data_IF_085045402122
#
_entry.id   IF_085045402122
#
_cell.length_a   1.000
_cell.length_b   1.000
_cell.length_c   1.000
_cell.angle_alpha   90.00
_cell.angle_beta   90.00
_cell.angle_gamma   90.00
#
_symmetry.space_group_name_H-M   'P 1'
#
loop_
_entity.id
_entity.type
_entity.pdbx_description
1 polymer ?
#
# COMPACT_ATOMS: atom_id res chain seq x y z
N UNK A 1 -13.24 44.44 46.51
CA UNK A 1 -12.29 43.72 46.47
C UNK A 1 -13.02 42.12 46.74
N UNK A 2 -13.99 41.73 45.60
CA UNK A 2 -14.08 40.92 45.72
C UNK A 2 -14.46 39.46 44.61
N UNK A 3 -14.17 39.91 43.27
CA UNK A 3 -14.26 39.89 42.04
C UNK A 3 -12.82 38.86 41.22
N UNK A 4 -11.93 38.91 41.82
CA UNK A 4 -10.48 38.34 40.62
C UNK A 4 -10.18 37.05 41.11
N UNK A 5 -11.10 36.61 41.92
CA UNK A 5 -10.51 34.94 42.22
C UNK A 5 -11.15 33.81 41.54
N UNK A 6 -12.02 34.04 40.90
CA UNK A 6 -13.22 33.10 40.16
C UNK A 6 -12.58 32.85 38.29
N UNK A 7 -11.77 33.69 38.11
CA UNK A 7 -10.99 33.36 36.86
C UNK A 7 -9.96 32.40 36.41
N UNK A 8 -9.24 32.34 37.51
CA UNK A 8 -7.95 31.06 37.66
C UNK A 8 -8.33 29.88 37.80
N UNK A 9 -9.38 29.58 37.90
CA UNK A 9 -9.78 28.16 38.28
C UNK A 9 -10.41 27.43 36.70
N UNK A 10 -11.19 28.45 36.04
CA UNK A 10 -11.48 28.11 34.62
C UNK A 10 -9.95 27.39 33.65
N UNK A 11 -8.80 28.18 33.69
CA UNK A 11 -8.02 27.99 32.96
C UNK A 11 -7.09 27.02 33.05
N UNK A 12 -7.08 26.04 34.12
CA UNK A 12 -6.20 25.28 34.41
C UNK A 12 -7.03 23.66 34.36
N UNK A 13 -8.33 23.63 33.14
CA UNK A 13 -9.13 22.78 32.72
C UNK A 13 -8.94 22.06 31.18
N UNK A 14 -8.53 23.11 30.55
CA UNK A 14 -8.06 22.85 29.53
C UNK A 14 -6.93 22.48 29.03
N UNK A 15 -5.81 22.23 29.58
CA UNK A 15 -4.18 21.75 29.50
C UNK A 15 -4.59 20.01 29.97
N UNK A 16 -5.17 19.58 30.40
CA UNK A 16 -5.93 18.37 30.44
C UNK A 16 -6.26 16.98 29.63
N UNK A 17 -6.86 17.95 28.34
CA UNK A 17 -6.65 16.85 27.28
C UNK A 17 -6.00 16.83 26.03
N UNK A 18 -4.89 17.37 25.92
CA UNK A 18 -4.15 17.74 24.82
C UNK A 18 -2.67 16.72 24.64
N UNK A 19 -2.62 15.30 26.14
CA UNK A 19 -2.13 14.70 26.15
C UNK A 19 -2.57 13.22 25.95
N UNK A 20 -3.37 12.81 25.67
CA UNK A 20 -3.00 11.34 24.96
C UNK A 20 -3.81 11.18 23.73
N UNK A 21 -2.28 11.49 22.95
CA UNK A 21 -2.19 10.33 21.72
C UNK A 21 -1.36 9.14 22.08
N UNK A 22 -2.07 8.44 22.37
CA UNK A 22 -1.66 7.03 22.25
C UNK A 22 -0.93 6.70 21.33
N UNK A 23 0.24 6.58 20.63
CA UNK A 23 0.91 6.48 19.41
C UNK A 23 -0.28 4.82 19.37
N UNK A 24 -1.03 4.88 18.24
CA UNK A 24 -1.48 3.95 17.93
C UNK A 24 -0.80 3.03 17.22
N UNK A 25 -0.54 1.62 17.39
CA UNK A 25 0.53 0.24 16.92
C UNK A 25 -0.27 0.43 15.76
N UNK A 26 0.60 -0.13 15.03
CA UNK A 26 0.40 0.13 13.09
C UNK A 26 0.87 -1.23 12.68
N UNK A 27 0.15 -1.90 11.81
CA UNK A 27 1.11 -2.75 11.16
C UNK A 27 1.88 -1.92 9.79
N UNK A 28 2.98 -1.69 9.80
CA UNK A 28 3.35 -1.17 8.57
C UNK A 28 3.62 -2.34 7.37
N UNK A 29 2.86 -1.68 6.41
CA UNK A 29 2.81 -3.09 4.89
C UNK A 29 3.72 -2.07 3.44
N UNK A 30 5.00 -2.67 3.79
CA UNK A 30 6.28 -1.92 2.77
C UNK A 30 6.01 -2.94 1.75
N UNK A 31 5.17 -2.23 0.72
CA UNK A 31 5.08 -3.18 -0.46
C UNK A 31 6.01 -2.58 -1.78
N UNK A 32 6.55 -3.41 -2.40
CA UNK A 32 8.01 -3.25 -3.44
C UNK A 32 8.04 -3.89 -4.54
N UNK A 33 8.07 -3.54 -5.85
CA UNK A 33 8.23 -4.89 -6.75
C UNK A 33 9.17 -4.27 -7.87
N UNK A 34 8.99 -5.15 -9.14
CA UNK A 34 9.21 -5.28 -10.34
C UNK A 34 8.20 -4.52 -11.43
N UNK A 35 6.94 -4.74 -10.66
CA UNK A 35 6.40 -4.39 -11.64
C UNK A 35 5.69 -3.23 -12.29
N UNK A 36 5.26 -3.63 -13.94
CA UNK A 36 4.91 -1.81 -14.06
C UNK A 36 4.01 -1.21 -13.90
N UNK A 37 3.95 -0.36 -13.65
CA UNK A 37 2.43 0.86 -13.30
C UNK A 37 2.47 1.74 -13.98
N UNK A 38 1.23 1.80 -14.87
CA UNK A 38 0.09 1.15 -14.82
C UNK A 38 0.12 0.17 -15.76
N UNK A 39 1.33 -0.18 -16.25
CA UNK A 39 1.48 -1.59 -16.95
C UNK A 39 0.66 -2.87 -16.94
N UNK A 40 0.58 -3.14 -15.39
CA UNK A 40 0.83 -4.58 -14.84
C UNK A 40 -0.88 -4.38 -14.00
N UNK A 41 -0.82 -3.32 -12.70
CA UNK A 41 -1.61 -2.93 -12.06
C UNK A 41 -1.87 -1.58 -11.92
N UNK A 42 -2.77 -1.49 -11.63
CA UNK A 42 -3.39 0.02 -11.02
C UNK A 42 -3.41 0.26 -9.78
N UNK A 43 -4.17 -0.78 -9.24
CA UNK A 43 -3.96 -0.25 -7.46
C UNK A 43 -3.17 -1.97 -6.48
N UNK A 44 -3.29 -1.75 -5.41
CA UNK A 44 -2.94 -3.25 -4.68
C UNK A 44 -4.34 -3.18 -3.38
N UNK A 45 -4.74 -3.93 -3.19
CA UNK A 45 -5.60 -4.15 -2.00
C UNK A 45 -4.86 -4.87 -0.67
N UNK A 46 -5.10 -4.51 0.46
CA UNK A 46 -3.81 -5.17 1.45
C UNK A 46 -5.04 -5.73 2.46
N UNK A 47 -5.67 -7.05 2.59
CA UNK A 47 -6.06 -7.51 3.69
C UNK A 47 -5.34 -8.10 4.89
N UNK A 48 -5.62 -7.54 6.06
CA UNK A 48 -5.35 -8.63 7.66
C UNK A 48 -6.60 -9.65 8.07
N UNK A 49 -5.96 -10.72 8.21
CA UNK A 49 -6.87 -11.73 8.46
C UNK A 49 -6.25 -12.60 9.91
N UNK A 50 -6.65 -12.66 10.52
CA UNK A 50 -6.39 -13.09 11.83
C UNK A 50 -6.52 -14.70 11.47
N UNK A 51 -5.69 -15.20 12.90
CA UNK A 51 -5.32 -16.64 12.70
C UNK A 51 -6.19 -17.81 12.35
N UNK A 52 -7.56 -17.43 12.22
CA UNK A 52 -8.77 -17.93 11.56
C UNK A 52 -8.96 -18.02 10.01
N UNK A 53 -8.30 -17.08 9.60
CA UNK A 53 -7.99 -16.56 8.25
C UNK A 53 -9.41 -15.81 7.83
N UNK A 54 -9.50 -15.36 8.74
CA UNK A 54 -11.16 -13.86 8.65
C UNK A 54 -10.48 -13.09 8.41
N UNK A 55 -10.71 -12.09 7.65
CA UNK A 55 -10.72 -11.02 7.03
C UNK A 55 -11.27 -9.89 8.54
N UNK A 56 -9.81 -9.18 8.83
CA UNK A 56 -10.43 -8.40 10.35
C UNK A 56 -9.76 -6.46 9.77
N UNK A 57 -9.31 -6.71 8.74
CA UNK A 57 -8.85 -4.90 8.04
C UNK A 57 -8.26 -5.36 6.90
N UNK A 58 -8.94 -4.29 5.90
CA UNK A 58 -8.23 -4.27 4.18
C UNK A 58 -8.43 -2.75 4.15
N UNK A 59 -7.54 -2.47 3.00
CA UNK A 59 -7.27 -1.17 2.65
C UNK A 59 -7.22 -1.33 0.89
N UNK A 60 -6.99 0.15 0.00
CA UNK A 60 -6.83 -0.41 -1.14
C UNK A 60 -6.36 0.73 -1.62
N UNK A 61 -5.37 0.42 -2.02
CA UNK A 61 -4.09 1.55 -2.66
C UNK A 61 -4.02 2.14 -4.33
N UNK A 62 -4.54 2.90 -4.79
CA UNK A 62 -4.35 3.40 -6.40
C UNK A 62 -2.69 3.46 -6.53
N UNK A 63 -2.51 2.99 -7.73
CA UNK A 63 -1.12 3.07 -8.15
C UNK A 63 -1.06 3.96 -8.89
N UNK A 64 -2.17 4.81 -9.80
CA UNK A 64 -2.48 5.50 -10.89
C UNK A 64 -3.85 6.67 -10.51
N UNK A 65 -2.78 7.64 -10.08
CA UNK A 65 -3.70 8.98 -9.64
C UNK A 65 -3.53 10.35 -11.35
N UNK A 66 -5.04 10.58 -11.25
CA UNK A 66 -4.59 11.70 -12.80
C UNK A 66 -4.01 13.29 -11.96
N UNK A 67 -3.26 14.14 -12.30
CA UNK A 67 -2.13 13.37 -13.23
C UNK A 67 -0.75 12.31 -12.51
N UNK A 68 -0.63 11.58 -13.18
CA UNK A 68 0.49 10.89 -12.56
C UNK A 68 0.78 9.28 -12.27
N UNK A 69 1.29 8.65 -11.27
CA UNK A 69 2.06 7.22 -10.97
C UNK A 69 2.63 7.17 -9.75
N UNK A 70 1.86 6.85 -9.05
CA UNK A 70 2.33 6.28 -7.53
C UNK A 70 3.71 5.34 -7.94
N UNK A 71 5.14 5.61 -7.67
CA UNK A 71 6.13 4.44 -7.69
C UNK A 71 6.20 3.59 -6.46
N UNK A 72 6.82 2.37 -6.77
CA UNK A 72 6.84 1.25 -5.79
C UNK A 72 8.38 1.83 -5.46
N UNK A 73 8.45 1.63 -3.91
CA UNK A 73 7.92 1.45 -3.05
C UNK A 73 6.89 2.15 -2.30
N UNK A 74 5.78 1.81 -1.69
CA UNK A 74 4.54 1.85 -1.34
C UNK A 74 4.85 1.56 0.49
N UNK A 75 3.93 2.81 1.64
CA UNK A 75 3.94 2.19 2.38
C UNK A 75 2.32 2.17 2.98
N UNK A 76 2.13 1.31 3.26
CA UNK A 76 0.01 0.66 4.21
C UNK A 76 0.16 0.95 5.62
N UNK A 77 -0.52 1.70 6.18
CA UNK A 77 -0.40 2.13 7.26
C UNK A 77 -1.51 1.24 8.07
N UNK A 78 -2.08 0.01 8.48
CA UNK A 78 -2.86 -0.47 8.79
C UNK A 78 -3.17 -0.77 10.33
N UNK A 79 -4.57 -0.44 11.33
CA UNK A 79 -4.65 -0.72 12.49
C UNK A 79 -3.90 -1.92 13.49
N UNK A 80 -3.61 -2.33 14.08
CA UNK A 80 -2.99 -3.08 15.29
C UNK A 80 -3.99 -4.17 15.38
N UNK A 81 -2.97 -5.31 15.12
CA UNK A 81 -4.05 -6.98 14.89
C UNK A 81 -2.84 -7.29 16.20
N UNK A 82 -3.03 -8.11 17.49
CA UNK A 82 -2.50 -8.51 18.16
C UNK A 82 -2.07 -10.17 18.04
N UNK A 83 -0.86 -11.06 17.80
CA UNK A 83 -0.85 -12.50 17.52
C UNK A 83 -0.64 -12.41 16.20
N UNK A 84 -0.88 -13.97 15.80
CA UNK A 84 -0.32 -14.32 14.50
C UNK A 84 -1.61 -13.77 13.25
N UNK A 85 -1.32 -13.53 12.22
CA UNK A 85 -2.20 -13.13 11.55
C UNK A 85 -1.46 -13.07 9.75
N UNK A 86 -2.35 -13.17 8.86
CA UNK A 86 -1.97 -13.54 7.24
C UNK A 86 -1.94 -12.02 7.37
N UNK A 87 -1.34 -11.42 6.53
CA UNK A 87 -1.14 -10.67 5.28
C UNK A 87 -1.35 -10.58 4.02
N UNK A 88 -2.62 -10.67 3.42
CA UNK A 88 -2.71 -10.79 1.71
C UNK A 88 -3.16 -9.65 0.89
N UNK A 89 -2.21 -9.88 -0.21
CA UNK A 89 -1.67 -8.85 -0.98
C UNK A 89 -2.21 -9.02 -2.06
N UNK A 90 -2.96 -8.55 -2.77
CA UNK A 90 -3.75 -8.22 -4.28
C UNK A 90 -3.20 -7.52 -4.94
N UNK A 91 -2.53 -7.46 -6.08
CA UNK A 91 -2.10 -6.88 -7.31
C UNK A 91 -3.76 -6.51 -8.24
N UNK A 92 -4.35 -5.29 -8.15
CA UNK A 92 -5.63 -5.22 -9.27
C UNK A 92 -5.18 -4.57 -10.32
N UNK A 93 -5.81 -4.87 -11.57
CA UNK A 93 -6.27 -3.93 -13.12
C UNK A 93 -7.58 -4.33 -13.28
N UNK A 94 -7.78 -2.99 -13.44
CA UNK A 94 -8.95 -2.36 -13.51
C UNK A 94 -9.96 -2.97 -12.76
N UNK A 95 -9.51 -3.25 -11.44
CA UNK A 95 -10.83 -3.72 -10.59
C UNK A 95 -10.38 -5.17 -10.17
N UNK A 96 -10.15 -5.81 -11.34
CA UNK A 96 -9.76 -7.16 -11.26
C UNK A 96 -8.19 -7.66 -10.73
N UNK A 97 -8.36 -8.56 -10.28
CA UNK A 97 -7.36 -9.81 -8.93
C UNK A 97 -6.63 -10.10 -10.40
N UNK A 98 -5.17 -10.08 -10.57
CA UNK A 98 -4.43 -10.24 -11.67
C UNK A 98 -2.74 -10.91 -10.58
N UNK A 99 -2.90 -10.85 -9.53
CA UNK A 99 -1.59 -11.66 -8.55
C UNK A 99 -2.18 -11.91 -6.96
N UNK A 100 -1.74 -12.46 -6.11
CA UNK A 100 -1.83 -12.64 -4.83
C UNK A 100 -0.47 -13.23 -4.22
N UNK A 101 -0.07 -12.37 -3.02
CA UNK A 101 0.50 -12.78 -2.46
C UNK A 101 0.05 -12.98 -0.82
N UNK A 102 0.41 -14.21 0.08
CA UNK A 102 0.39 -14.29 1.41
C UNK A 102 1.40 -14.33 2.28
N UNK A 103 1.75 -13.39 2.77
CA UNK A 103 2.43 -13.45 4.04
C UNK A 103 2.07 -13.57 5.90
N UNK A 104 2.80 -14.30 6.22
CA UNK A 104 2.31 -14.41 8.08
C UNK A 104 3.35 -13.85 8.78
N UNK A 105 2.53 -13.02 9.73
CA UNK A 105 3.45 -12.44 10.07
C UNK A 105 3.01 -12.13 12.00
N UNK A 106 3.88 -12.19 13.06
CA UNK A 106 3.52 -11.95 14.57
C UNK A 106 3.43 -10.85 14.61
N UNK A 107 2.49 -10.07 15.29
CA UNK A 107 2.21 -8.94 15.59
C UNK A 107 2.33 -8.88 17.08
N UNK A 108 3.32 -7.67 17.56
CA UNK A 108 3.56 -7.40 18.79
C UNK A 108 3.01 -6.40 19.42
N UNK A 109 3.38 -6.04 20.89
CA UNK A 109 3.02 -5.01 21.20
C UNK A 109 3.26 -3.38 20.18
N UNK A 110 4.53 -3.80 19.71
CA UNK A 110 5.43 -2.42 19.35
C UNK A 110 4.93 -2.31 17.77
N UNK A 111 3.54 -3.25 17.62
CA UNK A 111 3.37 -3.40 15.71
C UNK A 111 3.95 -4.35 14.97
N UNK A 112 4.24 -4.27 14.01
CA UNK A 112 4.92 -5.10 12.94
C UNK A 112 5.42 -4.65 11.57
N UNK A 113 6.09 -4.43 11.02
CA UNK A 113 6.90 -4.33 9.66
C UNK A 113 7.15 -5.19 8.82
N UNK A 114 5.94 -5.61 7.69
CA UNK A 114 6.06 -6.35 7.25
C UNK A 114 6.26 -6.09 5.52
N UNK A 115 7.37 -7.04 5.03
CA UNK A 115 7.80 -6.47 3.57
C UNK A 115 6.93 -7.48 2.56
N UNK A 116 6.57 -6.84 1.13
CA UNK A 116 6.14 -7.87 0.12
C UNK A 116 6.27 -7.26 -1.10
N UNK A 117 7.40 -8.16 -1.77
CA UNK A 117 7.84 -7.85 -2.78
C UNK A 117 6.45 -8.26 -4.41
N UNK A 118 6.04 -7.56 -5.12
CA UNK A 118 5.15 -7.65 -6.18
C UNK A 118 6.33 -8.09 -7.03
N UNK A 119 6.24 -9.42 -7.84
CA UNK A 119 6.96 -10.09 -8.86
C UNK A 119 6.42 -10.18 -10.12
N UNK A 120 6.99 -9.39 -11.30
CA UNK A 120 6.42 -9.79 -12.28
C UNK A 120 5.96 -11.18 -13.45
N UNK A 121 7.00 -11.91 -12.54
CA UNK A 121 6.96 -13.09 -12.94
C UNK A 121 5.42 -14.48 -12.65
N UNK A 122 4.84 -13.46 -11.45
CA UNK A 122 3.82 -13.88 -10.51
C UNK A 122 2.09 -13.87 -11.21
N UNK A 123 2.52 -12.61 -12.24
CA UNK A 123 1.46 -12.43 -13.27
C UNK A 123 0.37 -13.57 -12.98
N UNK A 124 -0.95 -13.63 -13.01
CA UNK A 124 -1.63 -14.78 -13.79
C UNK A 124 -1.31 -16.00 -12.47
N UNK A 125 -0.37 -15.94 -11.80
CA UNK A 125 -0.22 -16.90 -10.94
C UNK A 125 -0.96 -17.28 -9.72
N UNK A 126 -1.60 -18.45 -9.86
CA UNK A 126 -3.03 -18.67 -8.59
C UNK A 126 -1.89 -19.75 -7.40
N UNK A 127 -1.67 -19.15 -6.38
CA UNK A 127 -1.01 -20.34 -5.34
C UNK A 127 -1.87 -21.16 -4.50
N UNK A 128 -1.90 -21.95 -3.71
CA UNK A 128 -3.04 -22.68 -2.90
C UNK A 128 -2.65 -21.32 -1.80
N UNK A 129 -4.21 -21.68 -0.53
CA UNK A 129 -4.36 -21.39 0.75
C UNK A 129 -2.62 -21.45 1.54
N UNK A 130 -2.19 -20.37 1.86
CA UNK A 130 -0.58 -20.89 2.80
C UNK A 130 0.87 -20.64 1.74
N UNK A 131 0.71 -20.92 0.46
CA UNK A 131 1.24 -20.77 -0.64
C UNK A 131 1.51 -18.89 -0.64
N UNK A 132 2.87 -18.54 -1.29
CA UNK A 132 2.67 -16.98 -1.93
C UNK A 132 3.66 -17.48 -3.83
N UNK A 133 3.56 -16.42 -4.41
CA UNK A 133 4.48 -16.58 -5.77
C UNK A 133 5.96 -16.26 -5.67
N UNK A 134 7.09 -16.91 -5.51
CA UNK A 134 7.89 -16.05 -5.57
C UNK A 134 9.09 -16.85 -6.99
N UNK A 135 9.70 -15.72 -7.83
CA UNK A 135 10.06 -15.99 -9.09
C UNK A 135 9.36 -16.92 -10.29
N UNK A 136 8.49 -17.07 -10.16
CA UNK A 136 6.91 -17.91 -10.88
C UNK A 136 6.73 -19.20 -10.40
N UNK A 137 7.06 -19.41 -8.96
CA UNK A 137 6.80 -20.70 -8.86
C UNK A 137 6.33 -20.15 -7.10
N UNK A 138 5.43 -21.12 -6.82
CA UNK A 138 4.50 -21.42 -5.42
C UNK A 138 5.11 -22.10 -4.44
N UNK A 139 5.73 -21.08 -3.31
CA UNK A 139 6.51 -21.83 -2.12
C UNK A 139 5.65 -21.74 -1.42
N UNK A 140 6.11 -22.14 0.08
CA UNK A 140 5.27 -22.05 1.29
C UNK A 140 5.31 -20.37 1.82
N UNK A 141 4.44 -19.73 1.94
CA UNK A 141 4.23 -18.44 2.46
C UNK A 141 5.42 -18.30 3.63
N UNK A 142 6.28 -17.40 3.91
CA UNK A 142 7.55 -17.27 4.77
C UNK A 142 6.83 -16.54 5.82
N UNK A 143 7.85 -16.89 7.13
CA UNK A 143 6.98 -16.32 8.27
C UNK A 143 8.56 -15.62 8.45
N UNK A 144 9.60 -14.92 8.08
CA UNK A 144 10.97 -14.32 8.08
C UNK A 144 10.63 -13.17 7.25
N UNK A 145 11.10 -12.16 7.31
CA UNK A 145 11.33 -11.18 6.08
C UNK A 145 12.44 -12.59 5.15
N UNK A 146 12.03 -13.06 3.83
CA UNK A 146 13.38 -13.49 3.27
C UNK A 146 13.38 -11.86 2.35
N UNK A 147 14.72 -12.37 1.53
CA UNK A 147 15.77 -10.87 0.97
C UNK A 147 15.02 -10.40 0.02
N UNK A 148 13.90 -9.55 -0.06
CA UNK A 148 13.04 -9.37 -0.65
C UNK A 148 13.58 -8.10 -1.74
N UNK A 149 13.09 -8.42 -2.90
CA UNK A 149 13.70 -7.58 -3.94
C UNK A 149 13.71 -5.84 -3.29
N UNK A 150 12.78 -5.57 -2.73
CA UNK A 150 13.17 -4.00 -1.78
C UNK A 150 15.04 -3.75 -1.32
N UNK A 151 15.42 -4.61 -1.10
CA UNK A 151 16.86 -4.44 -0.52
C UNK A 151 17.81 -4.46 -1.67
N UNK A 152 17.73 -4.78 -3.01
CA UNK A 152 18.59 -4.38 -3.88
C UNK A 152 18.86 -3.45 -4.43
N UNK A 153 17.80 -2.18 -4.44
CA UNK A 153 18.56 -0.46 -5.02
C UNK A 153 19.86 -0.24 -3.88
N UNK A 154 20.64 -1.39 -3.75
CA UNK A 154 22.11 -0.85 -3.02
C UNK A 154 22.23 -0.06 -4.82
N UNK A 155 21.70 0.95 -5.29
CA UNK A 155 22.42 1.77 -6.21
C UNK A 155 23.95 1.31 -5.68
N UNK A 156 24.75 0.52 -6.44
CA UNK A 156 26.31 0.34 -6.93
C UNK A 156 26.53 1.90 -7.45
N UNK A 157 26.95 2.53 -6.82
CA UNK A 157 27.34 3.89 -7.31
C UNK A 157 28.90 3.57 -8.21
N UNK A 158 28.00 3.56 -9.49
CA UNK A 158 28.98 3.12 -10.64
C UNK A 158 29.08 4.74 -10.95
N UNK A 159 30.97 4.43 -10.61
CA UNK A 159 31.13 5.78 -11.24
C UNK A 159 31.25 6.13 -12.50
N UNK A 160 29.68 6.86 -13.07
CA UNK A 160 29.47 7.59 -14.64
C UNK A 160 31.11 8.01 -15.06
N UNK A 161 31.88 7.46 -15.91
CA UNK A 161 32.64 7.95 -16.72
C UNK A 161 32.14 8.97 -17.52
N UNK A 162 32.10 10.37 -17.55
CA UNK A 162 31.40 11.45 -18.38
C UNK A 162 32.17 11.67 -19.72
N UNK A 163 31.69 10.55 -20.85
CA UNK A 163 32.04 11.44 -22.22
C UNK A 163 30.61 10.74 -23.10
N UNK A 164 29.74 11.05 -22.84
CA UNK A 164 29.00 10.93 -24.91
C UNK A 164 28.16 12.51 -25.09
N UNK A 165 27.78 12.66 -26.07
CA UNK A 165 27.07 14.07 -26.48
C UNK A 165 25.61 13.23 -26.59
N UNK A 166 24.83 13.65 -25.83
CA UNK A 166 23.66 12.98 -25.80
C UNK A 166 22.24 14.18 -26.85
N UNK A 167 21.92 13.29 -27.72
CA UNK A 167 21.16 13.90 -28.44
C UNK A 167 19.14 14.35 -27.84
N UNK A 168 18.72 15.78 -28.01
CA UNK A 168 17.61 15.60 -26.95
C UNK A 168 16.44 14.48 -27.98
N UNK A 169 15.92 13.76 -27.30
CA UNK A 169 14.46 13.15 -27.59
C UNK A 169 13.35 13.70 -26.81
N UNK A 170 12.95 14.10 -27.77
CA UNK A 170 11.92 14.64 -26.51
C UNK A 170 10.69 13.11 -26.99
N UNK A 171 10.96 12.41 -25.20
CA UNK A 171 10.00 11.85 -25.33
C UNK A 171 8.64 12.46 -24.92
N UNK A 172 7.53 12.13 -25.27
CA UNK A 172 5.87 12.71 -25.17
C UNK A 172 5.28 12.03 -24.56
N UNK A 173 5.66 12.01 -23.12
CA UNK A 173 4.74 11.29 -22.21
C UNK A 173 3.52 11.79 -21.44
N UNK A 174 2.79 10.40 -22.72
CA UNK A 174 1.55 10.90 -23.39
C UNK A 174 0.44 10.25 -21.37
N UNK A 175 -0.53 11.53 -21.09
CA UNK A 175 -0.62 11.21 -19.58
C UNK A 175 -2.03 10.08 -19.77
N UNK A 176 -1.36 9.44 -19.09
CA UNK A 176 -2.56 8.37 -19.14
C UNK A 176 -3.45 8.64 -18.35
N UNK A 177 -4.45 9.42 -18.53
CA UNK A 177 -5.91 9.15 -17.75
C UNK A 177 -6.45 8.59 -18.73
N UNK A 178 -7.79 7.99 -18.39
CA UNK A 178 -8.81 7.07 -18.59
C UNK A 178 -9.82 8.71 -19.19
N UNK A 179 -10.51 8.74 -20.15
CA UNK A 179 -11.20 9.59 -20.44
C UNK A 179 -12.57 9.15 -19.77
N UNK A 180 -12.46 10.50 -18.77
CA UNK A 180 -14.09 9.87 -17.99
C UNK A 180 -15.05 10.19 -19.17
N UNK A 181 -16.06 8.98 -19.35
CA UNK A 181 -16.83 9.05 -19.84
C UNK A 181 -18.18 9.52 -19.43
N UNK A 182 -18.49 10.78 -19.97
CA UNK A 182 -19.31 11.17 -19.26
C UNK A 182 -20.34 10.89 -19.20
N UNK A 183 -21.07 10.06 -18.10
CA UNK A 183 -22.38 9.64 -17.97
C UNK A 183 -23.52 10.04 -18.54
N UNK A 184 -23.55 9.96 -19.15
CA UNK A 184 -25.01 10.04 -20.45
C UNK A 184 -26.43 9.82 -19.81
N UNK A 185 -26.56 10.47 -18.58
CA UNK A 185 -27.99 10.03 -18.19
C UNK A 185 -28.94 11.23 -18.75
N UNK A 186 -29.27 10.38 -19.91
CA UNK A 186 -30.30 11.34 -20.58
C UNK A 186 -31.75 10.70 -19.71
N UNK A 187 -32.25 11.22 -18.58
CA UNK A 187 -33.29 10.86 -18.05
C UNK A 187 -34.23 11.31 -18.99
N UNK A 188 -34.86 10.47 -19.86
CA UNK A 188 -36.17 10.88 -20.43
C UNK A 188 -37.31 10.46 -20.24
N UNK A 189 -37.62 11.98 -19.60
CA UNK A 189 -39.26 12.37 -19.08
C UNK A 189 -40.12 12.13 -19.90
N UNK A 190 -40.60 11.14 -20.29
CA UNK A 190 -41.83 10.79 -21.00
C UNK A 190 -42.94 11.10 -20.19
N UNK A 191 -43.81 11.91 -20.32
CA UNK A 191 -44.79 12.61 -19.86
C UNK A 191 -45.75 11.56 -20.56
N UNK A 192 -46.97 10.75 -19.96
CA UNK A 192 -48.46 10.03 -20.00
C UNK A 192 -49.48 10.03 -18.88
#
# INVERSE_FOLDING_TARGET
>A
MKQCLNLAMLLLFVAALSACNPSLDVIQVRICGDVLVPGHIDAVRVSVLDANRVERRAGVMELVRCPGVNELPQNVELNLLEGDVWIVIQGLKNGQEVMTFERRAKVGADGAEVLVGLNRDCIGIRCALGQTCVGGACVLAPTTDLPSICGSTAVVDMDVVEDAVVEEVSNSTETYCPVEEEDGSDTDDGDE
#
